data_IF_366469251305
#
_entry.id   IF_366469251305
#
_cell.length_a   1.000
_cell.length_b   1.000
_cell.length_c   1.000
_cell.angle_alpha   90.00
_cell.angle_beta   90.00
_cell.angle_gamma   90.00
#
_symmetry.space_group_name_H-M   'P 1'
#
loop_
_entity.id
_entity.type
_entity.pdbx_description
1 polymer ?
#
# COMPACT_ATOMS: atom_id res chain seq x y z
N UNK A 1 12.06 -5.14 11.22
CA UNK A 1 12.52 -5.77 10.06
C UNK A 1 13.36 -6.48 10.42
N UNK A 2 13.96 -7.80 9.20
CA UNK A 2 15.10 -8.93 9.71
C UNK A 2 16.71 -8.35 9.23
N UNK A 3 17.36 -8.61 10.03
CA UNK A 3 18.24 -8.35 9.59
C UNK A 3 19.24 -8.54 8.36
N UNK A 4 18.60 -9.40 7.63
CA UNK A 4 18.71 -9.99 6.52
C UNK A 4 18.50 -8.63 5.15
N UNK A 5 19.44 -8.37 4.52
CA UNK A 5 19.27 -7.42 3.31
C UNK A 5 17.65 -7.79 2.48
N UNK A 6 16.71 -7.50 2.84
CA UNK A 6 15.91 -7.33 1.84
C UNK A 6 16.22 -6.07 0.69
N UNK A 7 15.27 -6.28 -0.14
CA UNK A 7 14.75 -5.47 -0.94
C UNK A 7 14.23 -4.16 -0.53
N UNK A 8 14.93 -2.89 -0.63
CA UNK A 8 14.03 -1.36 -0.26
C UNK A 8 12.79 -1.43 -1.40
N UNK A 9 11.50 -1.16 -0.72
CA UNK A 9 10.45 -1.13 -1.23
C UNK A 9 9.54 -0.29 -0.29
N UNK A 10 9.15 0.82 -1.07
CA UNK A 10 8.59 1.75 -0.69
C UNK A 10 6.92 1.40 -0.62
N UNK A 11 6.20 0.98 0.56
CA UNK A 11 4.85 0.86 0.78
C UNK A 11 4.24 1.10 1.67
N UNK A 12 3.34 1.66 1.58
CA UNK A 12 1.88 1.74 2.99
C UNK A 12 0.49 1.56 2.41
N UNK A 13 -0.33 1.13 3.37
CA UNK A 13 -1.32 0.96 3.13
C UNK A 13 -2.41 1.62 4.41
N UNK A 14 -3.29 2.10 4.28
CA UNK A 14 -4.14 2.79 5.33
C UNK A 14 -5.43 3.40 5.40
N UNK A 15 -6.20 3.36 6.23
CA UNK A 15 -7.62 4.51 5.81
C UNK A 15 -7.13 5.55 5.09
N UNK A 16 -8.09 5.97 4.37
CA UNK A 16 -7.66 7.01 3.51
C UNK A 16 -7.26 8.10 4.01
N UNK A 17 -7.89 8.79 5.25
CA UNK A 17 -7.36 10.29 5.76
C UNK A 17 -6.04 9.75 6.44
N UNK A 18 -5.75 8.81 7.18
CA UNK A 18 -3.77 8.75 7.43
C UNK A 18 -3.21 8.16 6.85
N UNK A 19 -3.74 7.66 5.34
CA UNK A 19 -3.09 7.58 4.09
C UNK A 19 -2.39 8.97 3.76
N UNK A 20 -3.45 10.15 3.52
CA UNK A 20 -3.16 11.78 3.28
C UNK A 20 -2.36 12.04 4.45
N UNK A 21 -2.38 12.04 5.45
CA UNK A 21 -1.39 12.18 6.47
C UNK A 21 -0.10 12.04 6.24
N UNK A 22 0.42 10.61 6.54
CA UNK A 22 1.22 9.46 5.87
C UNK A 22 2.41 9.90 5.08
N UNK A 23 1.01 10.32 3.66
CA UNK A 23 2.07 10.73 2.51
C UNK A 23 2.90 12.48 3.22
N UNK A 24 2.12 13.08 3.44
CA UNK A 24 2.64 14.44 3.74
C UNK A 24 3.54 14.33 4.55
N UNK A 25 3.32 13.60 6.02
CA UNK A 25 4.66 13.67 7.12
C UNK A 25 5.54 12.76 7.37
N UNK A 26 5.10 11.84 6.71
CA UNK A 26 6.96 10.86 6.31
C UNK A 26 7.33 11.21 4.84
N UNK A 27 8.90 11.59 4.98
CA UNK A 27 8.96 11.71 4.31
C UNK A 27 9.51 11.05 3.28
N UNK A 28 9.53 9.84 3.23
CA UNK A 28 10.50 8.72 2.52
C UNK A 28 9.14 8.26 1.31
N UNK A 29 7.20 8.63 2.02
CA UNK A 29 6.12 8.02 1.58
C UNK A 29 5.96 9.54 -0.13
N UNK A 30 6.40 10.95 0.74
CA UNK A 30 6.11 11.90 -0.02
C UNK A 30 7.71 11.74 -0.76
N UNK A 31 8.55 11.62 -0.87
CA UNK A 31 9.58 11.27 -1.69
C UNK A 31 9.57 10.04 -3.23
N UNK A 32 9.36 8.95 -2.71
CA UNK A 32 9.15 7.97 -2.96
C UNK A 32 7.39 7.32 -3.38
N UNK A 33 6.99 7.84 -2.79
CA UNK A 33 6.00 6.79 -3.26
C UNK A 33 4.27 7.67 -3.38
N UNK A 34 3.20 7.57 -4.17
CA UNK A 34 2.21 8.08 -4.57
C UNK A 34 1.11 7.52 -3.95
N UNK A 35 0.02 8.35 -3.71
CA UNK A 35 -1.43 7.35 -3.64
C UNK A 35 -1.67 6.88 -5.09
N UNK A 36 -2.12 5.44 -5.16
CA UNK A 36 -2.78 4.65 -5.80
C UNK A 36 -3.89 4.77 -5.86
N UNK A 37 -4.85 4.90 -7.49
CA UNK A 37 -5.89 4.69 -7.68
C UNK A 37 -5.83 3.73 -7.66
N UNK A 38 -7.41 2.88 -7.99
CA UNK A 38 -8.06 1.36 -7.49
C UNK A 38 -7.28 0.98 -9.05
N UNK A 39 -7.22 -0.40 -8.98
CA UNK A 39 -6.59 -1.05 -10.82
C UNK A 39 -7.96 -1.16 -11.51
N UNK A 40 -8.22 -0.98 -12.78
CA UNK A 40 -9.73 -1.50 -12.94
C UNK A 40 -10.04 -2.78 -13.38
N UNK A 41 -9.39 -3.56 -13.51
CA UNK A 41 -9.24 -5.01 -13.89
C UNK A 41 -8.84 -5.86 -12.71
N UNK A 42 -8.36 -5.46 -11.33
CA UNK A 42 -8.02 -6.31 -10.65
C UNK A 42 -8.57 -6.31 -9.37
N UNK A 43 -8.83 -7.31 -8.20
CA UNK A 43 -9.10 -7.40 -7.56
C UNK A 43 -8.37 -6.40 -6.60
N UNK A 44 -8.99 -4.84 -5.63
CA UNK A 44 -8.58 -4.36 -4.75
C UNK A 44 -8.68 -4.08 -3.25
N UNK A 45 -7.60 -3.60 -2.51
CA UNK A 45 -8.35 -3.49 -1.66
C UNK A 45 -9.40 -2.28 -0.72
N UNK A 46 -9.92 -2.27 0.06
CA UNK A 46 -11.22 -2.11 0.37
C UNK A 46 -11.28 -0.52 0.23
N UNK A 47 -12.48 0.10 -0.01
CA UNK A 47 -12.79 0.93 -0.49
C UNK A 47 -12.01 2.15 0.52
N UNK A 48 -12.25 2.25 2.37
CA UNK A 48 -11.72 2.74 2.85
C UNK A 48 -10.29 2.70 3.07
N UNK A 49 -9.47 2.33 2.43
CA UNK A 49 -8.14 1.78 2.11
C UNK A 49 -7.71 2.63 1.31
N UNK A 50 -6.47 3.36 1.05
CA UNK A 50 -5.42 3.92 0.72
C UNK A 50 -4.09 3.18 0.32
N UNK A 51 -3.52 3.22 -0.85
CA UNK A 51 -2.25 2.15 -1.47
C UNK A 51 -1.08 3.56 -1.78
N UNK A 52 -0.66 3.81 -0.69
CA UNK A 52 0.76 4.45 -1.34
C UNK A 52 2.26 3.62 -1.61
N UNK A 53 2.32 3.67 -2.90
CA UNK A 53 3.39 3.09 -3.15
C UNK A 53 4.48 3.90 -4.34
N UNK A 54 5.73 3.02 -4.62
CA UNK A 54 6.64 3.43 -5.75
C UNK A 54 6.09 2.88 -6.85
N UNK A 55 5.46 2.21 -7.21
CA UNK A 55 4.51 1.88 -8.16
C UNK A 55 3.28 1.16 -8.00
N UNK A 56 2.93 0.81 -9.35
CA UNK A 56 1.54 0.22 -9.13
C UNK A 56 1.86 -1.61 -9.37
N UNK A 57 2.81 -2.01 -9.91
CA UNK A 57 4.00 -2.94 -10.14
C UNK A 57 4.09 -3.51 -8.35
N UNK A 58 4.78 -2.74 -7.53
CA UNK A 58 5.00 -2.95 -6.55
C UNK A 58 4.13 -3.74 -5.44
N UNK A 59 3.27 -2.46 -5.60
CA UNK A 59 1.50 -2.05 -5.09
C UNK A 59 0.77 -3.78 -5.23
N UNK A 60 1.01 -3.98 -6.77
CA UNK A 60 0.46 -5.50 -7.18
C UNK A 60 1.24 -6.57 -6.97
N UNK A 61 2.54 -6.86 -6.52
CA UNK A 61 3.36 -8.38 -6.02
C UNK A 61 2.55 -8.25 -4.67
N UNK A 62 2.89 -7.18 -3.57
CA UNK A 62 2.16 -7.06 -1.95
C UNK A 62 0.92 -7.28 -1.58
N UNK A 63 0.11 -6.85 -2.90
CA UNK A 63 -1.66 -7.06 -2.42
C UNK A 63 -1.77 -8.30 -3.31
N UNK A 64 -1.91 -9.43 -2.40
CA UNK A 64 -2.33 -10.72 -2.31
C UNK A 64 -3.52 -10.63 -2.59
N UNK A 65 -4.20 -11.87 -2.88
CA UNK A 65 -5.56 -12.26 -3.21
C UNK A 65 -5.89 -12.51 -1.85
N UNK A 66 -5.05 -13.18 -0.93
CA UNK A 66 -5.26 -13.71 0.39
C UNK A 66 -5.21 -12.79 1.54
N UNK A 67 -4.59 -11.46 1.61
CA UNK A 67 -4.54 -9.89 2.30
C UNK A 67 -5.78 -9.10 1.61
N UNK A 68 -6.56 -9.59 0.70
CA UNK A 68 -7.55 -8.59 0.48
C UNK A 68 -9.17 -9.49 0.35
N UNK A 69 -8.92 -10.29 1.07
CA UNK A 69 -9.98 -11.73 1.30
C UNK A 69 -9.75 -11.98 3.16
N UNK A 70 -8.62 -11.59 3.69
CA UNK A 70 -8.75 -11.50 4.79
C UNK A 70 -9.93 -10.75 5.72
N UNK A 71 -11.17 -10.38 5.14
CA UNK A 71 -11.75 -9.68 5.83
C UNK A 71 -12.95 -10.84 6.45
N UNK A 72 -12.65 -11.99 6.54
CA UNK A 72 -13.30 -12.93 7.31
C UNK A 72 -13.11 -13.70 8.62
N UNK A 73 -11.92 -13.34 9.32
CA UNK A 73 -11.57 -13.78 10.93
C UNK A 73 -11.21 -12.94 11.59
N UNK A 74 -12.66 -12.73 12.57
CA UNK A 74 -13.36 -11.94 13.36
C UNK A 74 -13.86 -12.92 14.55
#
# INVERSE_FOLDING_TARGET
MNDDAMNHVVFAMAKKKAAKAMHKDVRDLQRFGSVLSPLTSRKWVADDLAVISESKEVAADLITDAVIDQRGFV
#
